data_IF_502095362518
#
_entry.id   IF_502095362518
#
_cell.length_a   1.000
_cell.length_b   1.000
_cell.length_c   1.000
_cell.angle_alpha   90.00
_cell.angle_beta   90.00
_cell.angle_gamma   90.00
#
_symmetry.space_group_name_H-M   'P 1'
#
loop_
_entity.id
_entity.type
_entity.pdbx_description
1 polymer ?
#
# COMPACT_ATOMS: atom_id res chain seq x y z
N UNK A 1 12.79 6.29 -26.78
CA UNK A 1 11.83 6.58 -25.04
C UNK A 1 11.64 7.91 -24.27
N UNK A 2 10.32 8.06 -24.51
CA UNK A 2 9.89 9.21 -23.70
C UNK A 2 9.57 9.09 -22.89
N UNK A 3 10.62 10.34 -21.86
CA UNK A 3 10.70 10.90 -20.85
C UNK A 3 9.42 11.01 -19.88
N UNK A 4 9.12 10.77 -19.09
CA UNK A 4 7.68 10.74 -18.41
C UNK A 4 8.19 12.22 -17.82
N UNK A 5 7.16 12.84 -17.66
CA UNK A 5 7.02 14.29 -16.93
C UNK A 5 7.37 14.22 -15.72
N UNK A 6 8.84 14.39 -14.95
CA UNK A 6 9.16 13.89 -13.94
C UNK A 6 9.36 15.42 -12.99
N UNK A 7 8.63 15.06 -11.67
CA UNK A 7 8.38 16.54 -10.97
C UNK A 7 10.47 16.69 -10.45
N UNK A 8 10.27 17.59 -10.38
CA UNK A 8 11.47 17.90 -9.62
C UNK A 8 11.47 17.52 -8.71
N UNK A 9 13.37 16.66 -8.20
CA UNK A 9 13.30 15.10 -7.30
C UNK A 9 13.38 16.46 -5.80
N UNK A 10 13.32 17.68 -5.71
CA UNK A 10 13.88 18.13 -4.13
C UNK A 10 12.56 18.54 -3.93
N UNK A 11 11.33 18.98 -5.05
CA UNK A 11 10.23 19.18 -4.62
C UNK A 11 9.31 18.04 -4.07
N UNK A 12 9.52 17.27 -5.33
CA UNK A 12 8.44 15.91 -4.71
C UNK A 12 8.72 15.21 -3.16
N UNK A 13 10.17 15.30 -2.72
CA UNK A 13 11.12 14.86 -1.60
C UNK A 13 10.84 16.08 -0.55
N UNK A 14 10.14 16.86 -0.58
CA UNK A 14 9.71 18.04 0.26
C UNK A 14 8.32 17.85 0.77
N UNK A 15 7.22 17.63 -0.59
CA UNK A 15 6.37 17.34 -0.36
C UNK A 15 5.66 15.70 0.63
N UNK A 16 6.69 14.84 0.27
CA UNK A 16 6.35 13.78 0.87
C UNK A 16 7.14 13.84 2.44
N UNK A 17 7.95 14.53 2.71
CA UNK A 17 8.21 14.94 3.62
C UNK A 17 7.05 15.89 4.59
N UNK A 18 6.95 16.85 3.76
CA UNK A 18 5.88 17.32 4.58
C UNK A 18 4.51 16.77 4.87
N UNK A 19 4.52 15.81 4.37
CA UNK A 19 3.21 14.53 4.52
C UNK A 19 3.51 13.98 5.19
N UNK A 20 4.73 13.23 5.65
CA UNK A 20 4.89 12.42 7.01
C UNK A 20 4.95 13.37 8.48
N UNK A 21 5.30 14.63 8.40
CA UNK A 21 5.49 14.88 9.46
C UNK A 21 3.71 15.75 9.79
N UNK A 22 3.13 15.79 8.68
CA UNK A 22 1.73 15.85 8.78
C UNK A 22 0.88 14.80 9.10
N UNK A 23 0.99 14.19 8.76
CA UNK A 23 0.75 12.64 9.31
C UNK A 23 1.15 12.07 10.91
N UNK A 24 2.28 12.52 11.43
CA UNK A 24 3.00 12.18 12.42
C UNK A 24 1.94 13.64 13.40
N UNK A 25 1.93 14.63 13.03
CA UNK A 25 0.91 15.51 13.93
C UNK A 25 -0.37 15.16 14.24
N UNK A 26 -1.13 15.11 13.04
CA UNK A 26 -2.87 14.77 12.70
C UNK A 26 -2.81 13.59 13.81
N UNK A 27 -2.09 12.66 13.59
CA UNK A 27 -2.70 11.70 13.88
C UNK A 27 -1.95 11.42 16.08
N UNK A 28 -0.71 12.33 16.12
CA UNK A 28 -0.36 12.74 17.58
C UNK A 28 -2.17 13.38 18.70
N UNK A 29 -2.61 14.28 17.36
CA UNK A 29 -3.21 15.34 17.67
C UNK A 29 -4.78 14.81 17.99
N UNK A 30 -4.86 13.40 17.23
CA UNK A 30 -6.35 12.84 17.19
C UNK A 30 -6.67 11.60 17.31
N UNK A 31 -5.06 10.59 17.36
CA UNK A 31 -4.84 9.53 18.59
C UNK A 31 -4.31 9.59 19.58
N UNK A 32 -3.88 10.52 19.87
CA UNK A 32 -3.15 10.63 20.67
C UNK A 32 -1.77 9.89 20.85
N UNK A 33 -1.43 9.14 19.61
CA UNK A 33 -0.21 9.02 19.43
C UNK A 33 0.63 9.08 18.11
N UNK A 34 1.73 9.02 17.63
CA UNK A 34 1.94 9.23 16.66
C UNK A 34 2.16 8.20 15.79
N UNK A 35 1.63 8.34 14.41
CA UNK A 35 1.51 7.35 13.50
C UNK A 35 2.56 8.15 12.54
N UNK A 36 3.53 7.01 11.99
CA UNK A 36 4.32 7.18 10.97
C UNK A 36 3.77 6.43 9.54
N UNK A 37 4.43 6.90 8.41
CA UNK A 37 4.13 6.51 7.29
C UNK A 37 4.48 4.95 6.91
N UNK A 38 3.38 3.82 7.12
CA UNK A 38 3.60 2.61 6.78
C UNK A 38 2.49 1.75 5.76
N UNK A 39 2.92 1.06 5.54
CA UNK A 39 2.19 0.01 4.45
C UNK A 39 2.00 -1.66 5.06
N UNK A 40 3.53 -2.19 5.51
CA UNK A 40 3.57 -3.88 5.79
C UNK A 40 2.21 -3.80 6.70
N UNK A 41 1.81 -3.84 7.77
CA UNK A 41 1.02 -4.37 8.69
C UNK A 41 -0.26 -4.23 8.41
N UNK A 42 -0.73 -3.29 7.57
CA UNK A 42 -1.93 -3.21 6.91
C UNK A 42 -2.69 -4.49 5.59
N UNK A 43 -1.51 -4.89 5.43
CA UNK A 43 -1.77 -6.10 4.37
C UNK A 43 -1.79 -7.00 5.51
N UNK A 44 -1.16 -7.39 6.37
CA UNK A 44 -1.30 -8.51 6.95
C UNK A 44 -2.46 -8.60 8.18
N UNK A 45 -3.18 -7.40 8.52
CA UNK A 45 -4.31 -7.50 8.33
C UNK A 45 -5.48 -7.18 7.91
N UNK A 46 -5.06 -6.99 6.46
CA UNK A 46 -6.56 -7.20 5.34
C UNK A 46 -6.58 -8.89 5.44
N UNK A 47 -5.31 -9.57 5.48
CA UNK A 47 -5.33 -10.96 4.89
C UNK A 47 -5.97 -11.72 6.42
N UNK A 48 -6.05 -11.17 7.67
CA UNK A 48 -6.67 -11.74 9.17
C UNK A 48 -8.23 -11.29 8.68
N UNK A 49 -8.60 -9.81 8.30
CA UNK A 49 -9.87 -9.75 8.08
C UNK A 49 -10.38 -11.24 7.21
N UNK A 50 -10.23 -11.00 5.97
CA UNK A 50 -10.36 -12.25 5.04
C UNK A 50 -10.39 -13.63 5.83
N UNK A 51 -9.52 -13.88 6.27
CA UNK A 51 -9.79 -15.09 6.87
C UNK A 51 -10.35 -15.49 8.19
N UNK A 52 -10.66 -14.58 9.25
CA UNK A 52 -11.55 -14.36 10.02
C UNK A 52 -13.33 -14.53 9.55
N UNK A 53 -13.32 -13.81 8.26
CA UNK A 53 -14.70 -14.45 7.54
C UNK A 53 -14.57 -15.27 7.28
N UNK A 54 -13.86 -16.38 7.12
CA UNK A 54 -13.88 -18.11 6.65
C UNK A 54 -13.32 -18.41 8.43
N UNK A 55 -13.04 -18.33 8.71
CA UNK A 55 -12.20 -18.99 10.25
C UNK A 55 -12.15 -18.32 11.37
N UNK A 56 -13.16 -18.09 12.25
CA UNK A 56 -13.08 -17.20 12.75
C UNK A 56 -12.09 -17.74 14.04
N UNK A 57 -12.32 -18.93 14.18
CA UNK A 57 -11.92 -19.91 15.54
C UNK A 57 -10.19 -20.04 15.11
N UNK A 58 -10.04 -19.66 14.00
CA UNK A 58 -8.34 -20.02 13.41
C UNK A 58 -7.45 -19.13 13.86
N UNK A 59 -8.30 -17.59 13.66
CA UNK A 59 -7.78 -16.46 13.73
C UNK A 59 -7.99 -15.46 15.15
N UNK A 60 -8.95 -16.71 16.04
CA UNK A 60 -8.67 -16.48 17.35
C UNK A 60 -7.70 -17.18 18.24
N UNK A 61 -7.44 -18.05 17.99
CA UNK A 61 -6.25 -19.38 18.32
C UNK A 61 -5.07 -18.41 17.90
N UNK A 62 -4.50 -17.82 17.36
CA UNK A 62 -3.45 -17.67 16.68
C UNK A 62 -3.12 -16.14 17.31
N UNK A 63 -1.54 -16.53 18.39
CA UNK A 63 -0.49 -15.51 18.65
C UNK A 63 -0.20 -14.92 18.08
N UNK A 64 -0.76 -14.64 16.82
CA UNK A 64 0.12 -12.91 16.23
C UNK A 64 -0.88 -12.65 15.89
N UNK A 65 -2.29 -12.88 15.53
CA UNK A 65 -3.37 -12.11 15.29
C UNK A 65 -4.50 -11.66 16.83
N UNK A 66 -3.92 -11.88 18.15
CA UNK A 66 -3.86 -11.42 19.45
C UNK A 66 -3.02 -10.75 19.28
N UNK A 67 -1.59 -10.83 19.45
CA UNK A 67 -1.16 -9.48 19.42
C UNK A 67 -0.90 -8.44 18.24
N UNK A 68 -1.39 -8.83 17.32
CA UNK A 68 -2.18 -8.49 15.72
C UNK A 68 -3.13 -7.75 15.47
N UNK A 69 -3.95 -7.19 16.42
CA UNK A 69 -5.47 -6.90 16.50
C UNK A 69 -6.06 -6.64 15.30
N UNK A 70 -6.20 -7.69 14.52
CA UNK A 70 -7.65 -7.15 13.12
C UNK A 70 -8.29 -6.19 13.06
N UNK A 71 -8.32 -4.93 12.60
CA UNK A 71 -9.13 -4.44 13.31
C UNK A 71 -8.31 -3.20 11.78
N UNK A 72 -9.61 -2.47 11.26
CA UNK A 72 -9.39 -1.29 10.10
C UNK A 72 -8.84 -0.10 11.05
N UNK A 73 -7.09 0.17 10.90
CA UNK A 73 -6.93 1.67 11.80
C UNK A 73 -6.34 2.08 11.13
N UNK A 74 -5.77 3.58 11.68
CA UNK A 74 -5.41 4.75 10.55
C UNK A 74 -4.49 4.65 9.45
N UNK A 75 -3.61 3.02 9.74
CA UNK A 75 -2.87 2.72 9.01
C UNK A 75 -3.54 2.35 7.43
N UNK A 76 -4.63 1.87 7.76
CA UNK A 76 -5.58 1.21 7.31
C UNK A 76 -6.38 2.17 5.76
N UNK A 77 -6.54 3.35 6.57
CA UNK A 77 -7.34 4.31 6.06
C UNK A 77 -6.21 4.87 5.20
N UNK A 78 -5.00 5.41 5.61
CA UNK A 78 -3.61 5.89 5.10
C UNK A 78 -3.34 5.38 3.48
N UNK A 79 -3.24 3.73 3.87
CA UNK A 79 -3.07 2.79 2.57
C UNK A 79 -4.09 2.97 1.58
N UNK A 80 -5.30 2.97 1.86
CA UNK A 80 -6.57 3.14 1.01
C UNK A 80 -6.61 4.72 0.47
N UNK A 81 -5.99 5.87 1.20
CA UNK A 81 -5.73 7.04 0.71
C UNK A 81 -4.96 7.34 -0.57
N UNK A 82 -3.49 6.67 -0.60
CA UNK A 82 -2.64 6.73 -0.81
C UNK A 82 -3.35 5.81 -2.16
N UNK A 83 -3.74 4.56 -2.48
CA UNK A 83 -4.57 3.72 -3.63
C UNK A 83 -5.23 4.48 -4.39
N UNK A 84 -5.82 5.23 -3.81
CA UNK A 84 -6.91 6.14 -4.28
C UNK A 84 -6.78 7.41 -5.12
N UNK A 85 -5.56 8.07 -4.32
CA UNK A 85 -4.72 9.50 -4.49
C UNK A 85 -3.84 9.11 -5.90
N UNK A 86 -3.10 7.65 -6.14
CA UNK A 86 -1.92 7.54 -6.97
C UNK A 86 -2.89 7.02 -8.40
N UNK A 87 -4.90 6.56 -7.74
CA UNK A 87 -5.50 6.24 -9.39
C UNK A 87 -5.84 7.48 -9.64
N UNK A 88 -6.17 8.21 -8.96
CA UNK A 88 -6.88 9.69 -9.66
C UNK A 88 -6.11 10.66 -10.20
N UNK A 89 -4.83 10.13 -9.88
CA UNK A 89 -3.09 10.99 -10.31
C UNK A 89 -3.13 10.61 -11.57
N UNK A 90 -2.81 8.67 -11.57
CA UNK A 90 -2.80 8.29 -13.12
C UNK A 90 -3.88 8.43 -14.24
N UNK A 91 -4.99 8.73 -13.65
CA UNK A 91 -6.12 8.82 -14.63
C UNK A 91 -6.20 10.29 -15.37
N UNK A 92 -5.64 11.21 -14.48
CA UNK A 92 -5.31 12.90 -14.77
C UNK A 92 -4.37 13.22 -15.63
N UNK A 93 -3.30 12.32 -15.63
CA UNK A 93 -2.20 12.35 -16.09
C UNK A 93 -2.39 11.57 -17.36
N UNK A 94 -3.35 10.54 -17.58
CA UNK A 94 -3.67 9.49 -18.43
C UNK A 94 -1.82 8.76 -18.46
N UNK A 95 -1.85 8.25 -17.84
CA UNK A 95 -0.38 7.58 -17.44
C UNK A 95 -0.78 5.65 -16.82
N UNK A 96 -2.24 6.10 -17.30
CA UNK A 96 -3.15 4.81 -16.54
C UNK A 96 -2.33 3.51 -17.18
N UNK A 97 -1.85 2.69 -17.00
CA UNK A 97 -1.93 1.06 -17.58
C UNK A 97 -2.10 0.10 -17.08
N UNK A 98 -2.66 -1.01 -17.82
CA UNK A 98 -2.93 -2.25 -17.24
C UNK A 98 -1.67 -3.43 -17.44
N UNK A 99 -0.93 -3.72 -16.27
CA UNK A 99 0.42 -4.31 -16.98
C UNK A 99 0.51 -5.40 -16.65
N UNK A 100 0.29 -6.53 -16.87
CA UNK A 100 0.00 -7.95 -15.86
C UNK A 100 1.86 -8.59 -16.16
N UNK A 101 2.86 -7.93 -16.70
CA UNK A 101 4.62 -8.57 -16.31
C UNK A 101 5.06 -7.01 -16.60
N UNK A 102 5.65 -6.97 -15.65
CA UNK A 102 6.74 -5.71 -15.69
C UNK A 102 7.65 -5.85 -17.01
N UNK A 103 7.97 -4.29 -17.65
CA UNK A 103 8.76 -4.74 -18.55
C UNK A 103 10.43 -5.07 -18.47
N UNK A 104 10.97 -4.60 -17.62
CA UNK A 104 11.80 -5.30 -16.73
C UNK A 104 12.18 -6.73 -16.40
N UNK A 105 10.68 -7.47 -16.42
CA UNK A 105 10.75 -8.55 -15.83
C UNK A 105 10.41 -9.53 -17.44
N UNK A 106 9.52 -8.52 -18.24
CA UNK A 106 9.12 -8.99 -19.43
C UNK A 106 10.48 -9.45 -20.16
N UNK A 107 11.39 -8.65 -20.23
CA UNK A 107 12.23 -8.89 -20.64
C UNK A 107 13.81 -9.78 -20.25
N UNK A 108 13.92 -9.72 -19.08
CA UNK A 108 14.53 -10.69 -18.48
C UNK A 108 14.43 -12.35 -18.53
N UNK A 109 13.17 -12.17 -18.34
CA UNK A 109 12.18 -13.86 -18.23
C UNK A 109 10.87 -13.99 -19.36
N UNK A 110 11.12 -13.00 -20.18
CA UNK A 110 9.61 -13.49 -20.98
C UNK A 110 8.16 -13.46 -20.27
N UNK A 111 7.39 -12.90 -21.20
CA UNK A 111 6.40 -12.43 -21.13
C UNK A 111 4.97 -13.76 -20.62
N UNK A 112 4.83 -14.47 -19.60
CA UNK A 112 4.15 -15.35 -19.11
C UNK A 112 3.73 -15.49 -17.42
N UNK A 113 2.45 -14.30 -17.19
CA UNK A 113 2.25 -14.27 -16.52
C UNK A 113 1.50 -15.37 -15.51
N UNK A 114 0.83 -16.32 -16.38
CA UNK A 114 0.11 -17.88 -15.37
C UNK A 114 1.23 -18.33 -14.75
N UNK A 115 2.17 -18.57 -15.54
CA UNK A 115 3.54 -19.27 -14.67
C UNK A 115 4.07 -18.38 -13.59
N UNK A 116 4.05 -16.77 -13.30
CA UNK A 116 4.27 -16.28 -12.76
C UNK A 116 3.56 -16.53 -11.24
N UNK A 117 2.05 -16.63 -11.79
CA UNK A 117 0.89 -16.58 -10.53
C UNK A 117 1.02 -18.03 -9.74
N UNK A 118 1.24 -18.98 -10.82
CA UNK A 118 1.62 -20.27 -10.39
C UNK A 118 2.51 -20.14 -9.11
N UNK A 119 4.07 -19.73 -9.40
CA UNK A 119 4.87 -19.90 -8.86
C UNK A 119 4.81 -18.75 -7.50
N UNK A 120 3.72 -17.59 -7.54
CA UNK A 120 3.89 -16.82 -6.14
C UNK A 120 3.04 -17.50 -5.06
#
# INVERSE_FOLDING_TARGET
MNMPKSWRPYLTGALVGLLATLSVLVSTQTLGKPKYLGASTTFVRAAGLIEKSISAEHVAENSYYQAKKVKVDWQFMFVIGILLGAFAASLGDRSFKMEGVPPIWKKRFGNKPAIRAAGA
#
